data_IF_456233878162
#
_entry.id   IF_456233878162
#
_cell.length_a   1.000
_cell.length_b   1.000
_cell.length_c   1.000
_cell.angle_alpha   90.00
_cell.angle_beta   90.00
_cell.angle_gamma   90.00
#
_symmetry.space_group_name_H-M   'P 1'
#
loop_
_entity.id
_entity.type
_entity.pdbx_description
1 polymer ?
#
# COMPACT_ATOMS: atom_id res chain seq x y z
N UNK A 1 22.13 -9.06 -23.59
CA UNK A 1 21.10 -7.78 -23.31
C UNK A 1 19.78 -8.93 -23.19
N UNK A 2 19.50 -10.21 -22.38
CA UNK A 2 18.81 -11.31 -22.59
C UNK A 2 18.91 -12.03 -21.59
N UNK A 3 18.49 -11.60 -20.53
CA UNK A 3 17.62 -12.15 -18.90
C UNK A 3 16.91 -11.74 -17.77
N UNK A 4 15.78 -10.89 -18.66
CA UNK A 4 14.22 -10.60 -17.66
C UNK A 4 13.06 -11.78 -17.70
N UNK A 5 13.43 -12.77 -18.76
CA UNK A 5 12.01 -13.42 -18.44
C UNK A 5 12.60 -15.21 -18.72
N UNK A 6 13.45 -15.18 -17.51
CA UNK A 6 13.57 -17.11 -16.77
C UNK A 6 14.29 -17.59 -15.84
N UNK A 7 13.17 -16.46 -14.71
CA UNK A 7 13.57 -16.94 -13.56
C UNK A 7 11.99 -18.01 -12.97
N UNK A 8 12.47 -19.08 -12.85
CA UNK A 8 11.02 -20.13 -12.10
C UNK A 8 10.07 -19.07 -11.29
N UNK A 9 8.59 -19.06 -11.60
CA UNK A 9 7.73 -18.74 -10.21
C UNK A 9 7.73 -19.83 -9.07
N UNK A 10 9.17 -19.39 -8.28
CA UNK A 10 8.88 -20.05 -6.86
C UNK A 10 7.90 -19.74 -6.01
N UNK A 11 7.44 -20.52 -4.87
CA UNK A 11 6.67 -19.83 -3.97
C UNK A 11 7.87 -18.61 -3.44
N UNK A 12 8.92 -19.46 -2.77
CA UNK A 12 10.35 -18.46 -2.15
C UNK A 12 10.29 -17.18 -2.70
N UNK A 13 10.20 -16.85 -4.41
CA UNK A 13 10.30 -15.86 -4.44
C UNK A 13 9.00 -14.78 -4.25
N UNK A 14 7.89 -15.32 -4.40
CA UNK A 14 6.78 -15.01 -4.35
C UNK A 14 6.84 -14.47 -2.77
N UNK A 15 7.27 -15.22 -1.90
CA UNK A 15 6.94 -15.25 -0.32
C UNK A 15 8.11 -13.58 -0.05
N UNK A 16 9.31 -14.00 -1.15
CA UNK A 16 10.22 -12.82 -0.81
C UNK A 16 9.90 -11.47 -1.28
N UNK A 17 9.15 -11.22 -2.42
CA UNK A 17 8.31 -10.25 -3.04
C UNK A 17 7.25 -9.57 -1.99
N UNK A 18 6.47 -10.54 -1.70
CA UNK A 18 5.05 -10.28 -0.60
C UNK A 18 5.27 -9.66 0.43
N UNK A 19 6.61 -10.24 1.07
CA UNK A 19 6.73 -10.61 2.80
C UNK A 19 6.69 -8.43 3.00
N UNK A 20 7.57 -7.73 2.27
CA UNK A 20 7.41 -6.53 2.68
C UNK A 20 6.25 -5.65 2.31
N UNK A 21 5.69 -5.97 1.35
CA UNK A 21 4.38 -5.02 0.68
C UNK A 21 3.18 -5.77 2.04
N UNK A 22 3.22 -7.16 2.23
CA UNK A 22 2.56 -7.35 3.45
C UNK A 22 2.26 -6.62 4.74
N UNK A 23 3.93 -6.61 5.24
CA UNK A 23 4.42 -5.99 6.53
C UNK A 23 4.11 -4.44 6.38
N UNK A 24 4.36 -3.64 5.46
CA UNK A 24 3.63 -2.69 5.22
C UNK A 24 2.00 -2.21 4.81
N UNK A 25 1.50 -3.21 4.63
CA UNK A 25 0.17 -3.17 4.84
C UNK A 25 -0.63 -3.37 6.34
N UNK A 26 0.01 -3.99 6.48
CA UNK A 26 -0.11 -4.10 8.54
C UNK A 26 -0.07 -3.44 9.38
N UNK A 27 1.14 -2.11 9.18
CA UNK A 27 1.18 -0.94 10.15
C UNK A 27 -0.04 0.15 10.27
N UNK A 28 -0.55 -0.16 8.89
CA UNK A 28 -2.24 0.42 8.80
C UNK A 28 -3.33 0.12 9.95
N UNK A 29 -3.72 -1.16 9.81
CA UNK A 29 -4.40 -1.43 11.21
C UNK A 29 -3.77 -1.48 12.56
N UNK A 30 -2.64 -1.22 12.39
CA UNK A 30 -1.74 -1.47 14.13
C UNK A 30 -1.98 0.29 14.52
N UNK A 31 -1.21 1.29 13.73
CA UNK A 31 -1.77 2.26 13.83
C UNK A 31 -2.81 2.92 14.61
N UNK A 32 -4.52 2.37 14.05
CA UNK A 32 -5.75 2.48 14.59
C UNK A 32 -5.61 1.86 15.70
N UNK A 33 -5.81 0.41 15.71
CA UNK A 33 -5.09 0.07 17.18
C UNK A 33 -4.78 1.02 18.23
N UNK A 34 -3.24 1.38 18.04
CA UNK A 34 -2.72 2.49 19.16
C UNK A 34 -3.18 3.51 19.27
N UNK A 35 -3.96 4.30 17.73
CA UNK A 35 -4.60 5.37 18.07
C UNK A 35 -5.95 5.08 19.16
N UNK A 36 -6.56 4.22 19.06
CA UNK A 36 -7.78 3.72 19.70
C UNK A 36 -7.37 3.39 21.09
N UNK A 37 -5.99 2.71 21.23
CA UNK A 37 -5.66 2.41 22.62
C UNK A 37 -5.10 3.58 23.77
N UNK A 38 -4.65 5.02 23.05
CA UNK A 38 -3.80 5.89 23.40
C UNK A 38 -5.38 6.39 23.70
N UNK A 39 -5.98 6.63 22.76
CA UNK A 39 -7.47 7.88 23.24
C UNK A 39 -8.45 7.22 24.78
N UNK A 40 -8.18 5.90 24.02
CA UNK A 40 -9.31 4.97 25.22
C UNK A 40 -8.42 5.35 26.51
N UNK A 41 -7.64 5.46 27.12
CA UNK A 41 -6.78 5.91 28.23
C UNK A 41 -7.50 7.11 29.22
N UNK A 42 -8.60 7.66 28.10
CA UNK A 42 -9.07 9.10 28.57
C UNK A 42 -10.55 8.74 29.34
N UNK A 43 -10.31 7.46 29.04
CA UNK A 43 -12.08 7.10 29.94
C UNK A 43 -13.21 7.44 29.52
N UNK A 44 -13.25 8.38 28.10
CA UNK A 44 -14.52 9.09 27.28
C UNK A 44 -14.87 8.46 26.30
N UNK A 45 -15.95 8.11 25.78
CA UNK A 45 -16.03 7.35 24.37
C UNK A 45 -16.19 8.35 23.55
N UNK A 46 -16.42 9.76 23.70
CA UNK A 46 -16.04 10.90 22.21
C UNK A 46 -14.79 11.16 22.27
N UNK A 47 -14.05 11.01 22.77
CA UNK A 47 -12.51 10.89 22.03
C UNK A 47 -12.24 9.35 20.54
N UNK A 48 -13.02 8.54 21.65
CA UNK A 48 -12.71 7.23 21.01
C UNK A 48 -13.45 7.77 19.64
N UNK A 49 -15.09 7.66 19.53
CA UNK A 49 -15.87 8.40 18.40
C UNK A 49 -15.36 9.00 17.01
N UNK A 50 -14.31 10.27 17.90
CA UNK A 50 -13.57 11.33 17.33
C UNK A 50 -12.49 10.99 16.12
N UNK A 51 -12.02 9.91 16.87
CA UNK A 51 -10.76 9.03 15.96
C UNK A 51 -11.36 8.20 14.96
N UNK A 52 -12.61 7.23 14.74
CA UNK A 52 -13.37 6.92 14.35
C UNK A 52 -13.90 7.50 13.04
N UNK A 53 -14.56 8.86 12.92
CA UNK A 53 -14.82 9.50 12.20
C UNK A 53 -13.61 10.06 11.47
N UNK A 54 -12.63 10.80 12.27
CA UNK A 54 -11.19 11.25 11.32
C UNK A 54 -10.60 10.02 10.48
N UNK A 55 -10.60 8.79 10.72
CA UNK A 55 -9.81 7.79 10.52
C UNK A 55 -10.30 7.49 8.93
N UNK A 56 -12.22 7.33 9.04
CA UNK A 56 -13.20 7.04 7.99
C UNK A 56 -12.27 8.31 6.63
N UNK A 57 -13.20 9.28 6.93
CA UNK A 57 -12.74 10.46 6.13
C UNK A 57 -11.38 10.76 5.46
N UNK A 58 -10.63 10.45 6.44
CA UNK A 58 -8.71 10.49 5.90
C UNK A 58 -8.77 9.20 4.64
N UNK A 59 -9.54 8.10 4.88
CA UNK A 59 -9.20 6.91 4.21
C UNK A 59 -10.25 7.36 3.32
N UNK A 60 -11.28 8.04 3.29
CA UNK A 60 -11.86 8.03 1.85
C UNK A 60 -11.45 9.24 0.85
N UNK A 61 -10.43 10.14 1.35
CA UNK A 61 -9.91 11.12 1.38
C UNK A 61 -8.63 10.52 0.16
N UNK A 62 -7.70 9.34 0.99
CA UNK A 62 -6.75 8.79 0.37
C UNK A 62 -7.55 7.54 -0.98
N UNK A 63 -8.86 7.08 -0.65
CA UNK A 63 -9.42 6.24 -1.76
C UNK A 63 -9.83 7.07 -2.91
N UNK A 64 -9.92 8.52 -2.85
CA UNK A 64 -10.49 9.19 -4.02
C UNK A 64 -8.90 9.11 -4.99
N UNK A 65 -7.29 9.25 -4.56
CA UNK A 65 -6.35 9.02 -5.60
C UNK A 65 -6.06 7.73 -6.04
N UNK A 66 -7.02 6.34 -5.21
CA UNK A 66 -6.34 5.41 -5.62
C UNK A 66 -6.72 4.72 -6.93
N UNK A 67 -6.56 5.87 -7.85
CA UNK A 67 -6.64 5.28 -9.41
C UNK A 67 -5.27 5.48 -9.44
N UNK A 68 -4.49 6.58 -8.50
CA UNK A 68 -2.86 6.98 -9.25
C UNK A 68 -2.33 5.57 -9.37
N UNK A 69 -2.52 4.89 -8.10
CA UNK A 69 -2.05 3.55 -7.64
C UNK A 69 -2.08 2.41 -8.99
N UNK A 70 -3.09 2.39 -9.35
CA UNK A 70 -3.67 1.26 -10.64
C UNK A 70 -2.98 1.93 -11.76
N UNK A 71 -3.60 3.11 -11.77
CA UNK A 71 -2.68 3.66 -13.29
C UNK A 71 -1.63 3.83 -13.49
N UNK A 72 -0.84 4.17 -12.69
CA UNK A 72 0.98 3.86 -12.65
C UNK A 72 1.28 2.60 -12.64
N UNK A 73 1.12 1.54 -11.97
CA UNK A 73 1.18 0.50 -12.13
C UNK A 73 1.16 -0.54 -13.42
N UNK A 74 -0.44 0.18 -13.77
CA UNK A 74 -0.22 -0.04 -15.26
C UNK A 74 0.59 0.27 -16.61
N UNK A 75 0.95 1.34 -16.92
CA UNK A 75 1.46 2.17 -17.39
C UNK A 75 2.78 2.32 -17.06
N UNK A 76 3.37 1.67 -15.85
CA UNK A 76 4.63 1.31 -15.55
C UNK A 76 5.01 -0.42 -16.07
N UNK A 77 4.07 -1.21 -16.16
CA UNK A 77 3.99 -2.93 -16.42
C UNK A 77 4.42 -2.45 -18.30
N UNK A 78 3.27 -1.62 -18.58
CA UNK A 78 3.72 -1.25 -20.56
C UNK A 78 4.70 -1.10 -21.19
N UNK A 79 5.47 -0.13 -20.24
CA UNK A 79 6.69 0.72 -20.81
C UNK A 79 8.01 -0.38 -20.41
N UNK A 80 7.68 -1.22 -19.02
CA UNK A 80 8.79 -2.23 -18.99
C UNK A 80 8.57 -3.10 -19.76
N UNK A 81 7.71 -3.94 -19.91
CA UNK A 81 7.06 -4.53 -21.30
C UNK A 81 7.73 -4.26 -23.12
N UNK A 82 7.91 -2.37 -23.27
CA UNK A 82 8.12 -2.37 -24.61
C UNK A 82 9.69 -2.19 -24.23
N UNK A 83 10.81 -2.62 -22.93
CA UNK A 83 11.97 -2.39 -22.72
C UNK A 83 12.32 -0.68 -22.50
N UNK A 84 11.63 0.01 -22.34
CA UNK A 84 11.73 1.38 -21.86
C UNK A 84 11.41 1.51 -20.57
N UNK A 85 13.04 1.57 -19.96
CA UNK A 85 12.82 1.69 -18.62
C UNK A 85 13.11 3.01 -18.09
N UNK A 86 13.22 3.94 -19.13
CA UNK A 86 13.60 5.36 -18.89
C UNK A 86 12.06 5.94 -18.47
N UNK A 87 10.81 5.10 -19.39
CA UNK A 87 9.89 5.70 -18.95
C UNK A 87 9.12 5.35 -17.70
N UNK A 88 9.25 4.18 -17.95
CA UNK A 88 9.50 2.86 -16.55
C UNK A 88 9.61 3.40 -15.14
N UNK A 89 10.68 4.08 -15.15
CA UNK A 89 11.30 4.99 -13.59
C UNK A 89 10.53 6.00 -13.90
N UNK A 90 9.71 6.89 -14.78
CA UNK A 90 9.53 8.31 -14.93
C UNK A 90 8.15 8.14 -13.88
N UNK A 91 7.52 6.94 -14.32
CA UNK A 91 6.17 7.17 -13.78
C UNK A 91 5.92 6.55 -12.44
#
# INVERSE_FOLDING_TARGET
MNKIISSEITHKRVLFLAFPVVLSNATIPILGAVDTAVVGQMGLATPIGAVGIAAVILTAIFWLFGFLRMGISGLTAQALGEGNNIEANAL
#
